data_IF_000368499119
#
_entry.id   IF_000368499119
#
_cell.length_a   1.000
_cell.length_b   1.000
_cell.length_c   1.000
_cell.angle_alpha   90.00
_cell.angle_beta   90.00
_cell.angle_gamma   90.00
#
_symmetry.space_group_name_H-M   'P 1'
#
loop_
_entity.id
_entity.type
_entity.pdbx_description
1 polymer ?
#
# COMPACT_ATOMS: atom_id res chain seq x y z
N UNK A 1 -10.29 -41.95 -0.05
CA UNK A 1 -10.43 -41.07 1.16
C UNK A 1 -10.16 -39.55 0.96
N UNK A 2 -11.26 -39.08 0.89
CA UNK A 2 -11.25 -37.25 0.60
C UNK A 2 -10.71 -37.12 2.24
N UNK A 3 -9.34 -36.57 1.96
CA UNK A 3 -8.73 -35.32 2.70
C UNK A 3 -9.79 -34.29 3.22
N UNK A 4 -10.47 -34.17 4.15
CA UNK A 4 -11.17 -32.85 4.60
C UNK A 4 -9.88 -32.05 4.61
N UNK A 5 -9.78 -30.81 3.88
CA UNK A 5 -8.74 -29.94 4.12
C UNK A 5 -9.46 -29.04 5.41
N UNK A 6 -8.39 -29.42 6.48
CA UNK A 6 -8.34 -28.39 7.67
C UNK A 6 -8.34 -27.51 7.66
N UNK A 7 -9.17 -26.53 6.89
CA UNK A 7 -8.71 -24.86 6.43
C UNK A 7 -8.71 -24.25 7.97
N UNK A 8 -7.74 -23.92 8.87
CA UNK A 8 -7.53 -23.51 10.15
C UNK A 8 -7.46 -22.03 9.68
N UNK A 9 -8.75 -21.22 9.67
CA UNK A 9 -8.93 -20.08 9.37
C UNK A 9 -9.35 -19.17 10.87
N UNK A 10 -8.68 -17.30 10.55
CA UNK A 10 -8.42 -16.82 12.34
C UNK A 10 -9.36 -15.88 11.52
N UNK A 11 -10.22 -15.11 12.39
CA UNK A 11 -11.29 -14.13 12.21
C UNK A 11 -9.87 -12.45 12.80
N UNK A 12 -9.99 -11.78 12.19
CA UNK A 12 -9.07 -10.83 11.75
C UNK A 12 -10.28 -9.45 11.68
N UNK A 13 -9.48 -8.43 12.84
CA UNK A 13 -10.93 -7.11 12.54
C UNK A 13 -9.65 -6.18 11.47
N UNK A 14 -10.48 -5.79 10.29
CA UNK A 14 -9.93 -4.89 9.33
C UNK A 14 -9.98 -3.66 9.82
N UNK A 15 -11.13 -3.22 10.53
CA UNK A 15 -11.45 -1.69 11.10
C UNK A 15 -12.16 -2.16 12.39
N UNK A 16 -11.78 -1.13 13.54
CA UNK A 16 -13.14 -1.61 14.70
C UNK A 16 -14.04 -0.07 14.80
N UNK A 17 -14.05 0.45 13.69
CA UNK A 17 -14.86 2.26 13.58
C UNK A 17 -16.08 1.52 12.86
N UNK A 18 -15.77 0.78 12.30
CA UNK A 18 -17.18 -0.12 11.09
C UNK A 18 -17.14 -1.47 11.27
N UNK A 19 -16.53 -2.01 12.32
CA UNK A 19 -16.65 -3.44 12.42
C UNK A 19 -16.56 -4.33 11.09
N UNK A 20 -15.93 -3.98 10.36
CA UNK A 20 -15.18 -4.62 9.36
C UNK A 20 -14.27 -6.17 10.09
N UNK A 21 -14.73 -7.53 9.32
CA UNK A 21 -13.62 -8.70 9.81
C UNK A 21 -13.68 -9.15 8.21
N UNK A 22 -12.40 -10.01 8.42
CA UNK A 22 -11.83 -11.00 7.01
C UNK A 22 -11.46 -12.52 7.98
N UNK A 23 -11.16 -13.06 6.90
CA UNK A 23 -10.92 -14.13 7.27
C UNK A 23 -9.52 -14.94 6.47
N UNK A 24 -8.79 -14.71 7.31
CA UNK A 24 -7.33 -15.46 7.22
C UNK A 24 -6.82 -17.03 7.41
N UNK A 25 -6.33 -17.58 6.60
CA UNK A 25 -5.55 -18.71 6.84
C UNK A 25 -4.67 -18.55 8.22
N UNK A 26 -4.68 -19.14 9.34
CA UNK A 26 -3.82 -19.19 10.01
C UNK A 26 -2.11 -19.09 9.97
N UNK A 27 -1.83 -19.94 8.86
CA UNK A 27 -0.53 -19.73 8.80
C UNK A 27 -0.06 -18.52 7.88
N UNK A 28 -0.75 -17.74 7.42
CA UNK A 28 -0.74 -16.34 6.76
C UNK A 28 -0.81 -15.45 7.50
N UNK A 29 -1.34 -15.42 8.88
CA UNK A 29 -1.73 -14.62 10.02
C UNK A 29 -0.20 -14.72 10.55
N UNK A 30 0.31 -15.61 11.07
CA UNK A 30 1.64 -16.54 11.84
C UNK A 30 2.76 -15.69 10.82
N UNK A 31 2.54 -15.96 9.60
CA UNK A 31 3.78 -15.27 9.24
C UNK A 31 3.78 -13.50 9.06
N UNK A 32 2.78 -13.05 8.87
CA UNK A 32 2.62 -11.78 8.65
C UNK A 32 2.99 -11.02 10.41
N UNK A 33 2.29 -11.73 11.16
CA UNK A 33 2.93 -11.17 12.71
C UNK A 33 4.67 -11.47 12.80
N UNK A 34 5.44 -12.09 12.02
CA UNK A 34 7.17 -12.86 12.49
C UNK A 34 7.32 -11.25 11.28
N UNK A 35 6.70 -11.06 10.39
CA UNK A 35 7.02 -9.83 9.99
C UNK A 35 6.77 -8.67 10.52
N UNK A 36 6.10 -8.16 11.11
CA UNK A 36 5.38 -7.19 12.47
C UNK A 36 6.76 -7.21 13.37
N UNK A 37 7.19 -8.62 13.96
CA UNK A 37 7.62 -8.44 15.24
C UNK A 37 9.01 -8.38 14.60
N UNK A 38 9.22 -8.64 13.43
CA UNK A 38 10.97 -8.42 12.48
C UNK A 38 10.94 -6.91 12.65
N UNK A 39 10.00 -6.14 11.66
CA UNK A 39 9.87 -4.88 11.55
C UNK A 39 10.09 -3.75 12.87
N UNK A 40 9.72 -4.90 14.06
CA UNK A 40 9.62 -4.30 15.09
C UNK A 40 10.58 -3.69 15.92
N UNK A 41 11.57 -4.59 15.85
CA UNK A 41 12.99 -4.71 16.33
C UNK A 41 13.75 -3.63 15.73
N UNK A 42 13.95 -2.57 16.73
CA UNK A 42 14.37 -0.98 16.94
C UNK A 42 15.78 -1.11 16.96
N UNK A 43 17.24 -1.73 15.57
CA UNK A 43 18.09 -1.67 15.89
C UNK A 43 18.83 -0.54 15.93
N UNK A 44 18.33 0.87 15.79
CA UNK A 44 18.57 1.82 15.27
C UNK A 44 18.12 3.09 16.58
N UNK A 45 18.20 2.51 17.41
CA UNK A 45 17.35 2.87 18.39
C UNK A 45 16.65 4.40 18.17
N UNK A 46 15.82 4.43 17.07
CA UNK A 46 14.84 5.74 16.98
C UNK A 46 13.46 5.13 17.85
N UNK A 47 13.74 5.00 19.01
CA UNK A 47 12.47 5.44 19.91
C UNK A 47 10.77 4.47 19.03
N UNK A 48 10.83 3.99 18.13
CA UNK A 48 9.90 3.44 17.40
C UNK A 48 8.92 2.45 18.26
N UNK A 49 9.34 1.74 19.21
CA UNK A 49 8.25 0.43 19.94
C UNK A 49 7.05 1.20 20.23
N UNK A 50 6.75 2.56 20.68
CA UNK A 50 5.53 3.06 21.41
C UNK A 50 4.49 3.15 20.40
N UNK A 51 4.81 3.39 18.85
CA UNK A 51 4.02 3.53 17.95
C UNK A 51 3.16 2.01 17.07
N UNK A 52 4.15 1.03 17.77
CA UNK A 52 3.88 -0.34 17.28
C UNK A 52 2.79 -0.66 17.92
N UNK A 53 1.67 -1.26 17.32
CA UNK A 53 0.23 -2.31 17.49
C UNK A 53 0.86 -3.21 17.08
N UNK A 54 0.60 -4.26 18.40
CA UNK A 54 0.07 -5.81 17.16
C UNK A 54 -0.86 -6.10 16.39
N UNK A 55 -0.42 -6.71 15.32
CA UNK A 55 -1.86 -7.15 14.45
C UNK A 55 -1.85 -5.92 13.49
N UNK A 56 -1.25 -4.64 13.51
CA UNK A 56 -1.58 -3.68 12.56
C UNK A 56 -1.42 -4.34 11.14
N UNK A 57 -0.10 -4.61 11.10
CA UNK A 57 0.31 -5.26 9.56
C UNK A 57 -0.74 -6.33 9.01
N UNK A 58 -1.24 -7.05 9.95
CA UNK A 58 -2.58 -8.36 9.08
C UNK A 58 -3.79 -7.44 8.94
N UNK A 59 -4.25 -6.54 9.85
CA UNK A 59 -5.39 -5.80 9.31
C UNK A 59 -5.22 -5.04 8.04
N UNK A 60 -4.09 -3.89 7.66
CA UNK A 60 -3.99 -3.52 7.25
C UNK A 60 -3.53 -4.29 5.64
N UNK A 61 -2.87 -5.40 5.47
CA UNK A 61 -2.70 -6.27 4.74
C UNK A 61 -4.28 -6.71 4.07
N UNK A 62 -4.85 -6.83 4.94
CA UNK A 62 -6.13 -7.62 4.79
C UNK A 62 -6.98 -6.56 3.78
N UNK A 63 -6.72 -5.49 4.56
CA UNK A 63 -7.12 -4.05 3.91
C UNK A 63 -7.30 -3.84 2.77
N UNK A 64 -6.05 -4.07 2.41
CA UNK A 64 -5.35 -3.85 1.22
C UNK A 64 -5.40 -5.10 0.38
N UNK A 65 -6.32 -6.39 0.46
CA UNK A 65 -6.32 -7.63 0.05
C UNK A 65 -7.68 -7.73 -0.63
N UNK A 66 -8.35 -6.93 0.27
CA UNK A 66 -10.53 -6.57 -0.10
C UNK A 66 -10.69 -4.77 -0.67
N UNK A 67 -9.54 -4.03 -0.95
CA UNK A 67 -9.28 -2.80 -1.92
C UNK A 67 -8.94 -3.42 -3.16
N UNK A 68 -10.31 -2.54 -4.00
CA UNK A 68 -9.91 -2.46 -5.34
C UNK A 68 -9.11 -1.40 -6.04
N UNK A 69 -9.50 -0.35 -5.72
CA UNK A 69 -8.97 1.31 -5.38
C UNK A 69 -7.34 1.29 -4.43
N UNK A 70 -6.57 1.63 -5.34
CA UNK A 70 -5.46 2.10 -3.96
C UNK A 70 -4.98 3.08 -4.29
N UNK A 71 -4.95 3.66 -3.27
CA UNK A 71 -3.93 5.08 -3.48
C UNK A 71 -2.91 5.05 -2.86
N UNK A 72 -1.70 5.63 -3.18
CA UNK A 72 -0.31 5.13 -2.45
C UNK A 72 0.18 7.01 -2.74
N UNK A 73 1.03 7.11 -1.77
CA UNK A 73 1.99 8.04 -1.91
C UNK A 73 3.18 8.35 -0.95
N UNK A 74 4.19 8.93 -1.40
CA UNK A 74 5.47 9.37 -0.75
C UNK A 74 5.70 10.38 -0.73
N UNK A 75 7.12 11.07 0.09
CA UNK A 75 7.69 11.96 -0.24
C UNK A 75 7.93 13.32 1.27
N UNK A 76 8.68 12.81 1.87
CA UNK A 76 9.36 13.22 2.89
C UNK A 76 10.37 14.10 2.61
N UNK A 77 10.31 15.58 2.08
CA UNK A 77 11.93 16.67 2.37
C UNK A 77 12.31 16.28 3.46
N UNK A 78 13.60 16.11 3.45
CA UNK A 78 14.37 15.70 4.98
C UNK A 78 15.02 17.31 4.84
N UNK A 79 15.06 18.17 3.98
CA UNK A 79 15.84 19.41 4.01
C UNK A 79 15.37 20.02 3.01
N UNK A 80 14.89 21.73 3.59
CA UNK A 80 15.00 22.22 2.47
C UNK A 80 16.19 22.64 1.33
N UNK A 81 15.99 22.27 -0.03
CA UNK A 81 16.83 22.05 -1.13
C UNK A 81 17.70 21.25 -0.97
N UNK A 82 16.82 19.60 -0.65
CA UNK A 82 18.13 18.33 -0.46
C UNK A 82 16.81 17.23 -1.41
N UNK A 83 17.14 16.32 -2.69
CA UNK A 83 15.98 15.47 -2.52
C UNK A 83 15.56 14.82 -0.94
N UNK A 84 14.26 14.32 -1.61
CA UNK A 84 13.13 13.23 -0.97
C UNK A 84 14.17 11.85 -0.39
N UNK A 85 14.01 11.34 0.35
CA UNK A 85 14.28 10.16 1.32
C UNK A 85 14.06 9.10 -0.34
N UNK A 86 15.57 8.34 -0.35
CA UNK A 86 14.86 7.00 -1.59
C UNK A 86 14.43 5.99 -0.76
N UNK A 87 13.78 5.85 0.25
CA UNK A 87 13.44 4.50 0.89
C UNK A 87 12.01 4.73 0.85
N UNK A 88 11.51 5.68 0.75
CA UNK A 88 9.64 5.62 0.23
C UNK A 88 9.67 5.18 -1.04
N UNK A 89 10.22 5.94 -1.89
CA UNK A 89 9.75 5.51 -3.48
C UNK A 89 9.98 3.88 -3.89
N UNK A 90 11.23 3.50 -2.91
CA UNK A 90 11.43 2.36 -3.45
C UNK A 90 10.71 1.25 -2.78
N UNK A 91 9.92 1.64 -1.47
CA UNK A 91 8.89 1.04 -0.66
C UNK A 91 7.91 1.24 -1.59
N UNK A 92 6.98 2.33 -2.01
CA UNK A 92 5.70 2.63 -2.63
C UNK A 92 5.94 1.37 -3.81
N UNK A 93 7.00 1.83 -4.82
CA UNK A 93 6.95 1.17 -5.75
C UNK A 93 6.78 -0.29 -5.90
N UNK A 94 7.24 -1.47 -4.79
CA UNK A 94 7.87 -2.77 -4.28
C UNK A 94 6.01 -3.29 -3.79
N UNK A 95 5.69 -2.44 -3.26
CA UNK A 95 4.21 -2.30 -2.91
C UNK A 95 3.12 -2.59 -3.95
N UNK A 96 3.26 -1.12 -4.90
CA UNK A 96 2.20 -1.09 -6.24
C UNK A 96 2.82 -2.06 -7.16
N UNK A 97 3.96 -2.75 -7.73
CA UNK A 97 4.44 -4.13 -8.03
C UNK A 97 3.58 -5.39 -7.60
N UNK A 98 3.79 -4.99 -6.17
CA UNK A 98 2.53 -6.80 -5.60
C UNK A 98 1.21 -6.13 -5.72
N UNK A 99 0.57 -5.21 -5.82
CA UNK A 99 -0.82 -5.02 -5.63
C UNK A 99 -1.38 -4.82 -6.94
N UNK A 100 -0.74 -4.29 -8.21
CA UNK A 100 -0.40 -4.30 -9.80
C UNK A 100 -0.70 -6.02 -10.48
N UNK A 101 -0.10 -6.50 -9.63
CA UNK A 101 0.25 -8.44 -10.04
C UNK A 101 -0.98 -8.82 -9.38
N UNK A 102 -1.37 -8.23 -8.23
CA UNK A 102 -2.76 -9.02 -7.87
C UNK A 102 -3.97 -8.54 -8.52
N UNK A 103 -3.93 -7.76 -9.54
CA UNK A 103 -4.67 -6.90 -10.50
C UNK A 103 -5.85 -5.84 -9.52
N UNK A 104 -5.17 -5.24 -8.97
CA UNK A 104 -5.40 -4.09 -8.09
C UNK A 104 -5.36 -2.64 -8.73
N UNK A 105 -6.35 -1.59 -9.02
CA UNK A 105 -5.87 -0.42 -9.30
C UNK A 105 -5.52 0.18 -8.24
N UNK A 106 -4.33 0.57 -8.57
CA UNK A 106 -3.13 1.29 -8.34
C UNK A 106 -3.02 3.04 -8.81
N UNK A 107 -3.18 4.15 -7.68
CA UNK A 107 -2.76 5.59 -8.19
C UNK A 107 -1.61 6.08 -7.09
N UNK A 108 -1.00 6.31 -7.80
CA UNK A 108 0.14 7.38 -6.93
C UNK A 108 -0.27 8.68 -7.23
N UNK A 109 0.13 9.39 -5.78
CA UNK A 109 -0.48 10.91 -5.32
C UNK A 109 1.11 11.72 -4.77
N UNK A 110 2.03 12.28 -6.19
CA UNK A 110 3.25 12.49 -5.98
C UNK A 110 3.37 14.12 -6.00
N UNK A 111 4.37 14.70 -5.21
CA UNK A 111 4.45 16.57 -5.76
C UNK A 111 5.07 16.78 -6.93
N UNK A 112 5.61 17.07 -7.37
CA UNK A 112 5.75 17.68 -8.80
C UNK A 112 7.10 17.14 -8.61
N UNK A 113 7.93 17.80 -7.87
CA UNK A 113 9.00 16.92 -7.98
C UNK A 113 9.55 15.90 -7.94
N UNK A 114 8.97 14.52 -7.80
CA UNK A 114 9.28 13.57 -7.89
C UNK A 114 8.63 12.77 -9.03
N UNK A 115 7.66 13.39 -9.46
CA UNK A 115 7.06 13.20 -10.80
C UNK A 115 7.93 12.41 -11.99
N UNK A 116 9.21 13.35 -12.66
CA UNK A 116 10.05 12.78 -13.67
C UNK A 116 10.76 11.86 -13.19
N UNK A 117 11.18 11.67 -12.09
CA UNK A 117 11.81 10.29 -11.66
C UNK A 117 11.06 9.04 -11.63
N UNK A 118 10.07 9.37 -10.69
CA UNK A 118 9.20 8.38 -10.35
C UNK A 118 8.55 7.51 -11.80
N UNK A 119 8.19 8.08 -12.76
CA UNK A 119 7.68 7.88 -14.10
C UNK A 119 8.93 7.21 -14.76
N UNK A 120 10.12 7.61 -14.81
CA UNK A 120 10.99 6.95 -15.50
C UNK A 120 11.45 5.70 -14.65
N UNK A 121 11.25 4.99 -12.93
CA UNK A 121 11.20 4.16 -12.70
C UNK A 121 10.30 3.17 -12.95
N UNK A 122 8.96 3.60 -13.15
CA UNK A 122 7.94 2.74 -13.37
C UNK A 122 8.41 2.06 -14.80
N UNK A 123 8.42 3.06 -15.94
CA UNK A 123 8.70 2.55 -16.98
C UNK A 123 9.76 1.63 -17.02
N UNK A 124 10.67 1.64 -16.32
CA UNK A 124 12.04 0.63 -15.85
C UNK A 124 11.14 -0.96 -15.30
N UNK A 125 10.79 -0.44 -14.37
CA UNK A 125 9.88 -1.77 -13.42
C UNK A 125 9.42 -2.64 -14.76
N UNK A 126 8.10 -1.85 -15.92
CA UNK A 126 7.52 -2.02 -16.28
C UNK A 126 8.41 -3.29 -17.95
N UNK A 127 9.54 -2.73 -18.14
CA UNK A 127 10.80 -3.50 -18.67
C UNK A 127 11.52 -4.40 -18.54
N UNK A 128 11.17 -4.28 -17.19
CA UNK A 128 11.84 -6.16 -16.75
C UNK A 128 10.57 -6.73 -15.90
N UNK A 129 9.50 -6.42 -16.47
CA UNK A 129 8.48 -6.92 -16.23
C UNK A 129 8.28 -6.91 -14.57
N UNK A 130 8.73 -6.52 -13.85
CA UNK A 130 8.08 -5.93 -12.66
C UNK A 130 6.95 -5.46 -11.70
N UNK A 131 6.19 -4.83 -12.76
CA UNK A 131 4.65 -4.44 -12.65
C UNK A 131 4.08 -4.63 -14.05
N UNK A 132 3.11 -4.74 -14.49
CA UNK A 132 2.24 -5.02 -15.44
C UNK A 132 1.49 -3.93 -16.15
N UNK A 133 1.82 -3.59 -17.30
CA UNK A 133 0.88 -2.47 -18.20
C UNK A 133 -0.79 -2.93 -17.75
N UNK A 134 -1.43 -1.97 -18.37
CA UNK A 134 -1.06 -0.02 -17.93
C UNK A 134 -0.64 0.07 -16.55
N UNK A 135 0.02 1.16 -16.81
CA UNK A 135 0.98 1.75 -15.53
C UNK A 135 0.12 2.16 -14.13
N UNK A 136 0.36 2.12 -13.37
CA UNK A 136 -0.20 2.61 -12.70
C UNK A 136 -0.11 4.25 -12.83
N UNK A 137 -1.35 4.90 -12.64
CA UNK A 137 -1.65 6.27 -12.91
C UNK A 137 -0.78 7.10 -11.91
N UNK A 138 -0.40 8.21 -12.27
CA UNK A 138 0.37 9.33 -11.26
C UNK A 138 -0.51 10.82 -11.40
N UNK A 139 -0.96 11.10 -10.19
CA UNK A 139 -1.71 12.03 -9.97
C UNK A 139 -0.62 13.11 -9.31
N UNK A 140 -0.24 14.43 -9.67
CA UNK A 140 0.65 15.62 -9.24
C UNK A 140 -0.56 16.71 -8.92
N UNK A 141 -0.71 17.20 -7.67
CA UNK A 141 -1.37 18.34 -7.51
C UNK A 141 -0.61 19.27 -8.12
N UNK A 142 -1.46 20.53 -8.60
CA UNK A 142 -1.05 21.81 -9.16
C UNK A 142 -1.63 22.87 -7.86
N UNK A 143 -0.92 23.84 -7.09
CA UNK A 143 -1.44 24.76 -6.15
C UNK A 143 -3.30 24.87 -6.06
N UNK A 144 -3.70 24.61 -7.04
CA UNK A 144 -5.44 24.29 -6.32
C UNK A 144 -5.77 23.15 -5.36
N UNK A 145 -4.96 22.30 -5.24
CA UNK A 145 -4.76 21.10 -5.98
C UNK A 145 -5.82 20.33 -4.56
N UNK A 146 -5.53 20.12 -3.23
CA UNK A 146 -6.08 19.17 -2.82
C UNK A 146 -7.57 18.74 -2.47
N UNK A 147 -8.21 19.60 -2.77
CA UNK A 147 -9.34 19.85 -3.10
C UNK A 147 -10.11 19.32 -4.25
N UNK A 148 -9.31 19.69 -5.15
CA UNK A 148 -9.93 19.25 -6.40
C UNK A 148 -9.40 18.14 -6.54
N UNK A 149 -8.26 17.12 -6.25
CA UNK A 149 -7.68 16.23 -6.05
C UNK A 149 -8.67 15.19 -5.19
N UNK A 150 -8.95 15.66 -3.78
CA UNK A 150 -10.01 14.21 -3.54
C UNK A 150 -11.36 14.29 -4.19
N UNK A 151 -11.84 15.42 -4.97
CA UNK A 151 -12.83 15.65 -5.79
C UNK A 151 -12.99 14.57 -6.73
N UNK A 152 -11.56 14.50 -7.55
CA UNK A 152 -11.19 13.83 -8.73
C UNK A 152 -11.29 12.15 -8.38
N UNK A 153 -10.70 12.03 -7.06
CA UNK A 153 -10.36 10.60 -6.79
C UNK A 153 -11.32 9.90 -5.85
N UNK A 154 -12.63 10.48 -5.34
CA UNK A 154 -13.87 10.15 -4.73
C UNK A 154 -14.68 10.08 -6.16
N UNK A 155 -14.59 10.62 -7.36
CA UNK A 155 -15.39 10.23 -8.52
C UNK A 155 -14.80 8.81 -9.10
N UNK A 156 -13.55 9.00 -9.40
CA UNK A 156 -13.11 7.72 -9.86
C UNK A 156 -12.98 6.56 -8.80
N UNK A 157 -12.79 6.47 -7.53
CA UNK A 157 -13.53 5.34 -6.58
C UNK A 157 -14.78 5.36 -6.57
N UNK A 158 -15.81 6.34 -6.28
CA UNK A 158 -16.71 5.93 -6.29
C UNK A 158 -17.80 5.08 -7.53
N UNK A 159 -16.98 5.62 -8.96
CA UNK A 159 -17.56 5.16 -9.98
C UNK A 159 -17.74 3.78 -9.80
N UNK A 160 -16.95 2.90 -9.07
CA UNK A 160 -17.12 1.22 -8.74
C UNK A 160 -18.20 0.27 -8.34
N UNK A 161 -19.31 0.96 -7.84
CA UNK A 161 -20.33 0.50 -7.28
C UNK A 161 -21.90 0.99 -8.04
N UNK A 162 -21.70 0.64 -9.34
CA UNK A 162 -22.69 -0.13 -10.37
C UNK A 162 -22.98 -1.05 -10.83
N UNK A 163 -23.36 -2.32 -10.25
CA UNK A 163 -23.60 -3.11 -10.72
C UNK A 163 -25.34 -3.22 -10.54
#
# INVERSE_FOLDING_TARGET
>A
MKQKANTDLVLVEINSEKKNYSLCLRESAEKIDLIEAAAARDPGHRGIQHMIQPQTLRSAALGLSHANNILLTTGFPCNPGFPYENDGPCGILALASTLNRLGKNVTFLLDEQQEKHFIILLDEMAEQDLIKRPLPDVIVPKDDGLYRIMKRLERKFSGGNRC
#
